data_IF_035633333769
#
_entry.id   IF_035633333769
#
_cell.length_a   1.000
_cell.length_b   1.000
_cell.length_c   1.000
_cell.angle_alpha   90.00
_cell.angle_beta   90.00
_cell.angle_gamma   90.00
#
_symmetry.space_group_name_H-M   'P 1'
#
loop_
_entity.id
_entity.type
_entity.pdbx_description
1 polymer ?
#
# COMPACT_ATOMS: atom_id res chain seq x y z
N UNK A 1 -2.56 -10.52 43.23
CA UNK A 1 -2.41 -9.19 42.47
C UNK A 1 -3.42 -9.54 41.18
N UNK A 2 -4.60 -9.42 41.74
CA UNK A 2 -6.00 -9.36 40.93
C UNK A 2 -6.11 -8.68 39.80
N UNK A 3 -5.73 -9.30 38.14
CA UNK A 3 -6.23 -8.30 37.53
C UNK A 3 -7.76 -8.64 37.01
N UNK A 4 -8.28 -7.29 37.45
CA UNK A 4 -9.48 -7.50 36.77
C UNK A 4 -9.46 -7.59 35.24
N UNK A 5 -10.22 -8.28 34.72
CA UNK A 5 -10.49 -8.27 33.37
C UNK A 5 -11.83 -7.64 32.81
N UNK A 6 -11.49 -6.41 32.66
CA UNK A 6 -12.89 -5.63 32.18
C UNK A 6 -13.18 -6.31 31.26
N UNK A 7 -14.31 -7.62 30.53
CA UNK A 7 -14.84 -8.38 29.35
C UNK A 7 -15.51 -6.30 29.22
N UNK A 8 -14.83 -5.40 28.69
CA UNK A 8 -15.64 -4.52 27.95
C UNK A 8 -17.11 -5.63 27.02
N UNK A 9 -18.13 -5.16 27.50
CA UNK A 9 -19.45 -5.48 26.29
C UNK A 9 -19.23 -4.95 25.34
N UNK A 10 -18.77 -5.75 24.14
CA UNK A 10 -18.61 -5.14 22.44
C UNK A 10 -20.05 -4.83 22.23
N UNK A 11 -20.07 -3.26 22.49
CA UNK A 11 -21.74 -3.11 21.71
C UNK A 11 -20.63 -2.76 20.20
N UNK A 12 -21.91 -3.51 19.46
CA UNK A 12 -21.10 -3.44 17.86
C UNK A 12 -21.11 -1.58 17.85
N UNK A 13 -20.68 -1.38 16.91
CA UNK A 13 -20.41 -0.08 16.70
C UNK A 13 -22.04 0.73 16.30
N UNK A 14 -22.72 -0.64 14.85
CA UNK A 14 -24.31 -0.44 15.24
C UNK A 14 -25.21 -0.03 16.08
N UNK A 15 -25.35 -1.19 17.42
CA UNK A 15 -25.63 -0.24 18.50
C UNK A 15 -25.68 1.16 19.22
N UNK A 16 -24.03 1.16 19.33
CA UNK A 16 -24.17 2.86 19.58
C UNK A 16 -25.10 3.98 18.62
N UNK A 17 -24.59 3.60 17.26
CA UNK A 17 -25.53 4.35 16.23
C UNK A 17 -26.85 4.34 17.20
N UNK A 18 -27.39 3.21 16.89
CA UNK A 18 -28.72 2.81 17.09
C UNK A 18 -29.42 3.71 18.50
N UNK A 19 -28.35 3.69 19.51
CA UNK A 19 -28.70 4.78 20.93
C UNK A 19 -28.60 5.49 20.81
N UNK A 20 -27.40 6.05 19.81
CA UNK A 20 -27.72 8.10 19.64
C UNK A 20 -28.74 8.63 19.03
N UNK A 21 -29.18 7.61 18.07
CA UNK A 21 -30.57 7.85 16.93
C UNK A 21 -31.95 7.81 17.88
N UNK A 22 -31.91 7.24 18.31
CA UNK A 22 -33.25 6.95 19.63
C UNK A 22 -32.91 7.98 20.26
N UNK A 23 -31.89 8.81 21.18
CA UNK A 23 -31.63 9.54 21.71
C UNK A 23 -32.10 10.83 21.02
N UNK A 24 -31.79 10.86 20.16
CA UNK A 24 -31.96 12.08 19.28
C UNK A 24 -33.54 12.76 19.04
N UNK A 25 -34.00 11.54 18.47
CA UNK A 25 -35.23 11.27 18.88
C UNK A 25 -36.22 11.56 19.99
N UNK A 26 -36.39 11.04 20.67
CA UNK A 26 -36.29 11.15 22.00
C UNK A 26 -36.48 12.58 22.42
N UNK A 27 -35.00 13.06 22.61
CA UNK A 27 -35.10 14.73 22.83
C UNK A 27 -35.71 15.63 21.59
N UNK A 28 -35.77 15.01 20.16
CA UNK A 28 -36.80 16.04 19.54
C UNK A 28 -37.80 16.31 19.94
N UNK A 29 -38.42 15.23 20.40
CA UNK A 29 -39.85 14.79 20.93
C UNK A 29 -40.20 15.80 22.61
N UNK A 30 -39.14 15.30 23.05
CA UNK A 30 -39.76 16.01 24.32
C UNK A 30 -39.48 17.85 24.33
N UNK A 31 -38.50 18.08 23.78
CA UNK A 31 -38.99 19.22 22.68
C UNK A 31 -39.88 20.09 22.06
N UNK A 32 -40.32 19.42 21.47
CA UNK A 32 -41.87 19.55 20.27
C UNK A 32 -42.83 19.15 21.81
N UNK A 33 -42.89 18.37 22.61
CA UNK A 33 -44.07 18.79 24.02
C UNK A 33 -43.63 19.71 24.71
N UNK A 34 -42.44 19.95 25.35
CA UNK A 34 -42.40 21.26 26.41
C UNK A 34 -42.68 22.47 25.76
N UNK A 35 -42.52 22.52 24.15
CA UNK A 35 -42.54 23.56 23.43
C UNK A 35 -43.90 24.47 23.09
N UNK A 36 -44.66 23.32 23.41
CA UNK A 36 -46.30 23.24 23.31
C UNK A 36 -46.84 23.82 24.76
N UNK A 37 -46.13 23.18 25.96
CA UNK A 37 -46.37 23.91 26.73
C UNK A 37 -45.97 25.05 27.55
N UNK A 38 -45.19 25.69 26.69
CA UNK A 38 -44.49 26.55 26.70
C UNK A 38 -45.45 28.11 26.41
N UNK A 39 -45.68 27.53 25.01
CA UNK A 39 -46.47 27.91 24.35
C UNK A 39 -47.77 28.71 24.94
N UNK A 40 -48.43 27.53 25.25
CA UNK A 40 -49.91 27.48 26.35
C UNK A 40 -49.74 28.36 27.41
N UNK A 41 -48.12 28.66 27.82
CA UNK A 41 -48.08 29.25 29.12
C UNK A 41 -47.87 31.04 28.73
N UNK A 42 -47.54 31.25 27.10
CA UNK A 42 -47.76 32.38 26.77
C UNK A 42 -48.95 33.17 26.28
N UNK A 43 -50.01 32.69 26.37
CA UNK A 43 -51.50 32.84 26.48
C UNK A 43 -51.64 33.77 27.24
N UNK A 44 -52.74 34.44 27.25
CA UNK A 44 -53.56 35.20 28.25
C UNK A 44 -54.11 34.00 29.30
N UNK A 45 -53.85 33.42 30.67
CA UNK A 45 -54.52 33.00 31.66
C UNK A 45 -55.27 33.58 32.78
N UNK A 46 -56.05 32.73 33.22
CA UNK A 46 -57.14 33.90 33.97
C UNK A 46 -56.67 33.98 35.53
N UNK A 47 -56.72 35.16 36.23
CA UNK A 47 -55.92 36.07 36.73
C UNK A 47 -55.61 35.07 38.38
N UNK A 48 -56.13 33.89 38.53
CA UNK A 48 -55.96 33.04 39.40
C UNK A 48 -55.03 32.04 39.23
N UNK A 49 -54.64 31.91 37.72
CA UNK A 49 -53.93 30.57 37.74
C UNK A 49 -51.98 31.17 38.11
N UNK A 50 -52.12 31.60 38.64
CA UNK A 50 -50.25 32.00 39.11
C UNK A 50 -49.68 30.92 38.82
N UNK A 51 -48.57 31.61 38.39
CA UNK A 51 -46.93 30.79 38.06
C UNK A 51 -46.46 30.43 37.09
N UNK A 52 -45.67 31.10 36.24
CA UNK A 52 -45.17 30.74 35.46
C UNK A 52 -44.05 29.31 35.84
N UNK A 53 -44.58 28.44 35.20
CA UNK A 53 -44.15 27.00 35.38
C UNK A 53 -42.60 26.70 35.31
N UNK A 54 -41.53 27.03 36.09
CA UNK A 54 -40.11 27.08 35.93
C UNK A 54 -39.39 25.80 35.69
N UNK A 55 -40.19 24.91 36.03
CA UNK A 55 -39.85 23.34 35.73
C UNK A 55 -40.25 22.89 33.93
N UNK A 56 -41.02 23.69 33.86
CA UNK A 56 -41.31 23.33 32.28
C UNK A 56 -40.41 24.05 31.44
N UNK A 57 -39.74 25.19 31.80
CA UNK A 57 -38.43 25.34 31.09
C UNK A 57 -37.28 24.79 31.41
N UNK A 58 -36.99 24.37 32.53
CA UNK A 58 -36.27 23.53 33.11
C UNK A 58 -35.99 22.24 32.26
N UNK A 59 -37.24 21.43 31.63
CA UNK A 59 -37.45 20.19 30.83
C UNK A 59 -37.13 20.43 29.42
N UNK A 60 -37.68 21.88 28.98
CA UNK A 60 -37.22 22.53 27.66
C UNK A 60 -35.54 22.25 27.39
N UNK A 61 -34.77 23.00 28.53
CA UNK A 61 -33.43 23.25 28.41
C UNK A 61 -32.78 21.95 28.34
N UNK A 62 -33.34 21.25 29.31
CA UNK A 62 -32.72 19.59 29.70
C UNK A 62 -32.98 18.58 28.34
N UNK A 63 -34.00 19.12 27.66
CA UNK A 63 -34.22 18.25 26.46
C UNK A 63 -33.49 18.78 24.81
N UNK A 64 -33.08 20.21 25.34
CA UNK A 64 -32.06 20.89 24.01
C UNK A 64 -30.74 20.33 24.06
N UNK A 65 -30.37 20.22 25.69
CA UNK A 65 -29.04 19.91 25.58
C UNK A 65 -28.68 18.81 25.94
N UNK A 66 -29.93 17.75 26.00
CA UNK A 66 -29.53 16.38 25.29
C UNK A 66 -29.50 15.51 23.72
N UNK A 67 -30.57 16.81 22.72
CA UNK A 67 -30.50 16.94 22.06
C UNK A 67 -28.82 17.33 21.11
N UNK A 68 -28.67 18.69 21.55
CA UNK A 68 -27.37 18.94 21.27
C UNK A 68 -26.20 17.58 21.33
N UNK A 69 -26.18 17.45 22.76
CA UNK A 69 -25.20 16.19 23.18
C UNK A 69 -25.35 14.79 22.51
N UNK A 70 -26.17 14.06 22.12
CA UNK A 70 -27.11 13.43 21.18
C UNK A 70 -26.30 13.67 19.74
N UNK A 71 -26.60 14.89 19.31
CA UNK A 71 -26.47 15.08 17.79
C UNK A 71 -24.32 15.22 17.99
N UNK A 72 -23.68 15.47 18.63
CA UNK A 72 -22.64 15.77 18.84
C UNK A 72 -21.70 14.30 18.99
N UNK A 73 -22.65 13.34 19.61
CA UNK A 73 -22.19 12.09 20.01
C UNK A 73 -22.31 11.58 18.56
N UNK A 74 -23.55 11.66 18.23
CA UNK A 74 -23.86 10.83 17.10
C UNK A 74 -22.88 11.32 15.41
N UNK A 75 -22.35 12.43 15.94
CA UNK A 75 -21.41 12.91 14.57
C UNK A 75 -20.13 12.32 15.16
N UNK A 76 -19.82 12.42 16.43
CA UNK A 76 -18.48 11.78 16.65
C UNK A 76 -18.50 10.02 16.57
N UNK A 77 -19.64 9.66 16.63
CA UNK A 77 -19.59 8.00 16.26
C UNK A 77 -19.56 7.71 14.62
N UNK A 78 -19.98 8.72 13.87
CA UNK A 78 -19.98 8.55 12.56
C UNK A 78 -18.86 8.83 11.53
N UNK A 79 -18.07 9.47 12.43
CA UNK A 79 -16.62 9.97 12.04
C UNK A 79 -15.40 8.86 13.16
N UNK A 80 -15.88 8.17 14.04
CA UNK A 80 -14.83 7.68 14.19
C UNK A 80 -14.97 5.73 13.88
N UNK A 81 -16.20 5.20 13.38
CA UNK A 81 -16.91 3.86 13.28
C UNK A 81 -16.67 3.91 11.80
N UNK A 82 -17.42 4.64 10.90
CA UNK A 82 -17.25 5.14 9.74
C UNK A 82 -17.29 3.89 8.75
N UNK A 83 -17.02 3.84 7.33
CA UNK A 83 -17.40 2.95 6.60
C UNK A 83 -15.67 2.00 6.26
N UNK A 84 -15.99 0.39 6.29
CA UNK A 84 -14.94 -0.06 6.11
C UNK A 84 -14.77 -0.47 4.64
N UNK A 85 -13.39 0.03 3.34
CA UNK A 85 -13.82 -0.10 2.44
C UNK A 85 -12.90 -1.49 2.16
N UNK A 86 -12.97 -2.69 2.05
CA UNK A 86 -12.03 -4.06 1.97
C UNK A 86 -12.09 -4.44 0.63
N UNK A 87 -10.51 -3.87 0.19
CA UNK A 87 -10.12 -4.21 -1.14
C UNK A 87 -9.25 -5.24 -1.11
N UNK A 88 -9.46 -6.33 -2.31
CA UNK A 88 -9.36 -7.48 -1.96
C UNK A 88 -9.04 -8.33 -3.63
N UNK A 89 -7.36 -8.01 -3.80
CA UNK A 89 -6.42 -8.19 -4.70
C UNK A 89 -5.72 -9.33 -5.11
N UNK A 90 -5.93 -10.88 -5.28
CA UNK A 90 -5.63 -11.96 -4.83
C UNK A 90 -5.03 -13.34 -5.94
N UNK A 91 -4.57 -13.55 -6.22
CA UNK A 91 -4.25 -14.62 -7.21
C UNK A 91 -5.86 -15.99 -6.97
N UNK A 92 -6.08 -16.72 -7.82
CA UNK A 92 -7.37 -17.55 -7.37
C UNK A 92 -6.78 -18.48 -6.40
N UNK A 93 -5.65 -18.92 -6.53
CA UNK A 93 -5.28 -19.99 -5.72
C UNK A 93 -4.50 -19.62 -4.24
N UNK A 94 -4.56 -18.31 -4.08
CA UNK A 94 -4.44 -17.71 -2.38
C UNK A 94 -5.42 -17.57 -1.66
N UNK A 95 -4.92 -18.31 -0.58
CA UNK A 95 -6.31 -18.11 0.27
C UNK A 95 -6.38 -17.07 0.95
N UNK A 96 -7.41 -16.63 1.66
CA UNK A 96 -7.29 -15.27 2.14
C UNK A 96 -7.16 -15.32 4.14
N UNK A 97 -5.63 -15.36 3.96
CA UNK A 97 -5.57 -15.31 5.56
C UNK A 97 -5.63 -14.30 6.85
N UNK A 98 -6.45 -13.25 6.31
CA UNK A 98 -7.36 -12.29 7.06
C UNK A 98 -8.60 -12.02 7.02
N UNK A 99 -9.44 -13.41 7.12
CA UNK A 99 -10.83 -13.46 7.04
C UNK A 99 -11.35 -13.17 8.71
N UNK A 100 -10.27 -13.99 9.55
CA UNK A 100 -10.54 -13.64 10.92
C UNK A 100 -10.19 -12.10 11.52
N UNK A 101 -9.49 -11.81 11.20
CA UNK A 101 -8.89 -10.36 11.34
C UNK A 101 -9.71 -8.92 11.16
N UNK A 102 -10.72 -9.66 9.22
CA UNK A 102 -11.92 -8.78 9.04
C UNK A 102 -13.27 -8.80 9.58
N UNK A 103 -13.69 -10.25 10.26
CA UNK A 103 -14.73 -10.34 11.09
C UNK A 103 -14.70 -9.28 11.90
N UNK A 104 -13.33 -9.41 12.58
CA UNK A 104 -12.98 -8.02 13.52
C UNK A 104 -13.25 -7.15 13.50
N UNK A 105 -12.50 -6.84 12.69
CA UNK A 105 -12.85 -5.06 12.08
C UNK A 105 -14.31 -4.91 11.16
N UNK A 106 -14.73 -5.47 11.04
CA UNK A 106 -16.33 -6.03 10.82
C UNK A 106 -17.12 -5.25 11.58
N UNK A 107 -16.99 -6.09 12.90
CA UNK A 107 -17.77 -5.64 14.11
C UNK A 107 -17.04 -4.45 14.64
N UNK A 108 -16.65 -3.49 14.39
CA UNK A 108 -16.12 -2.45 15.04
C UNK A 108 -16.32 -1.13 14.32
N UNK A 109 -17.19 -1.27 13.28
CA UNK A 109 -17.41 -0.44 11.99
C UNK A 109 -18.64 -0.41 12.01
N UNK A 110 -19.06 0.73 11.20
CA UNK A 110 -20.98 0.79 10.89
C UNK A 110 -21.11 -0.15 9.55
N UNK A 111 -20.27 -0.11 8.41
CA UNK A 111 -20.83 -0.32 7.78
C UNK A 111 -19.18 -1.32 6.84
N UNK A 112 -19.15 -2.43 5.72
CA UNK A 112 -18.23 -2.86 5.01
C UNK A 112 -18.68 -2.99 4.15
N UNK A 113 -17.96 -2.50 3.04
CA UNK A 113 -17.93 -2.45 1.44
C UNK A 113 -16.71 -3.43 1.21
N UNK A 114 -17.06 -4.41 0.17
CA UNK A 114 -15.82 -5.30 -0.33
C UNK A 114 -15.35 -5.28 -1.62
N UNK A 115 -14.58 -4.85 -2.34
CA UNK A 115 -13.98 -4.73 -3.85
C UNK A 115 -13.56 -5.80 -3.76
N UNK A 116 -13.61 -6.93 -4.63
CA UNK A 116 -13.45 -7.90 -4.93
C UNK A 116 -12.90 -8.35 -6.22
N UNK A 117 -11.88 -9.11 -6.60
CA UNK A 117 -11.29 -9.30 -7.99
C UNK A 117 -10.58 -10.56 -7.60
N UNK A 118 -10.57 -11.82 -8.19
CA UNK A 118 -9.55 -12.67 -8.50
C UNK A 118 -9.25 -12.47 -9.61
N UNK A 119 -7.30 -12.68 -9.93
CA UNK A 119 -6.91 -13.13 -10.84
C UNK A 119 -6.06 -14.21 -11.11
N UNK A 120 -6.01 -14.89 -12.37
CA UNK A 120 -4.52 -16.13 -12.48
C UNK A 120 -3.05 -15.24 -12.74
N UNK A 121 -3.05 -15.22 -11.91
CA UNK A 121 -1.42 -14.42 -12.28
C UNK A 121 -0.76 -15.11 -13.15
N UNK A 122 -0.68 -17.07 -13.26
CA UNK A 122 -0.03 -17.75 -13.77
C UNK A 122 -0.37 -17.55 -15.67
N UNK A 123 -1.53 -17.21 -15.92
CA UNK A 123 -2.26 -16.59 -17.10
C UNK A 123 -1.59 -15.51 -17.23
N UNK A 124 -1.63 -14.90 -16.74
CA UNK A 124 -0.83 -13.36 -16.73
C UNK A 124 0.46 -13.35 -16.73
N UNK A 125 1.16 -14.52 -17.05
CA UNK A 125 2.57 -14.28 -16.83
C UNK A 125 3.05 -13.89 -18.45
N UNK A 126 3.58 -13.75 -18.82
CA UNK A 126 3.93 -13.53 -20.48
C UNK A 126 5.74 -13.05 -20.05
N UNK A 127 6.42 -13.96 -20.87
CA UNK A 127 7.87 -13.16 -21.25
C UNK A 127 8.62 -13.15 -19.97
N UNK A 128 8.16 -13.67 -18.48
CA UNK A 128 8.62 -13.78 -17.02
C UNK A 128 7.77 -12.61 -16.60
N UNK A 129 7.20 -11.84 -16.93
CA UNK A 129 6.66 -10.63 -16.51
C UNK A 129 5.26 -11.02 -16.24
N UNK A 130 4.80 -10.76 -14.98
CA UNK A 130 3.18 -11.20 -14.35
C UNK A 130 2.61 -9.54 -14.90
N UNK A 131 1.52 -9.36 -15.58
CA UNK A 131 0.79 -8.18 -16.17
C UNK A 131 -0.38 -8.64 -15.95
N UNK A 132 -0.36 -7.10 -14.87
CA UNK A 132 -2.13 -7.26 -13.89
C UNK A 132 -2.31 -5.62 -14.02
N UNK A 133 -1.76 -4.63 -14.88
CA UNK A 133 -2.11 -3.84 -15.27
C UNK A 133 -3.51 -3.46 -15.21
N UNK A 134 -4.48 -4.58 -16.05
CA UNK A 134 -5.81 -3.99 -16.03
C UNK A 134 -6.54 -4.07 -15.17
N UNK A 135 -6.62 -5.58 -13.96
CA UNK A 135 -7.11 -5.46 -12.72
C UNK A 135 -6.76 -4.47 -11.84
N UNK A 136 -5.01 -4.04 -11.67
CA UNK A 136 -5.33 -3.06 -10.61
C UNK A 136 -5.79 -1.48 -11.29
N UNK A 137 -6.21 -0.88 -12.68
CA UNK A 137 -7.08 -0.34 -13.19
C UNK A 137 -8.67 -0.10 -13.00
N UNK A 138 -9.19 -1.84 -13.20
CA UNK A 138 -10.38 -1.84 -13.03
C UNK A 138 -10.99 -1.54 -11.24
N UNK A 139 -10.33 -2.34 -10.40
CA UNK A 139 -10.68 -2.01 -8.96
C UNK A 139 -9.87 -0.98 -8.48
N UNK A 140 -9.13 0.01 -8.95
CA UNK A 140 -8.61 1.34 -8.68
C UNK A 140 -9.65 1.59 -8.88
N UNK A 141 -10.49 2.25 -10.07
CA UNK A 141 -11.37 2.67 -10.91
C UNK A 141 -13.26 2.45 -9.68
N UNK A 142 -12.87 1.31 -9.57
CA UNK A 142 -14.50 1.21 -8.61
C UNK A 142 -13.93 1.60 -7.19
N UNK A 143 -12.68 1.37 -6.43
CA UNK A 143 -12.40 2.24 -5.15
C UNK A 143 -12.66 3.56 -5.00
N UNK A 144 -12.48 4.17 -6.04
CA UNK A 144 -12.31 5.73 -6.26
C UNK A 144 -13.69 5.90 -6.24
N UNK A 145 -14.82 5.22 -7.11
CA UNK A 145 -15.84 5.84 -7.41
C UNK A 145 -16.80 5.14 -5.96
N UNK A 146 -16.97 4.33 -5.51
CA UNK A 146 -16.94 3.54 -4.28
C UNK A 146 -17.11 4.64 -3.01
N UNK A 147 -16.12 5.14 -2.69
CA UNK A 147 -15.69 5.91 -1.92
C UNK A 147 -16.15 7.35 -1.79
N UNK A 148 -15.91 8.00 -3.37
CA UNK A 148 -16.58 9.36 -3.93
C UNK A 148 -18.36 9.36 -4.09
N UNK A 149 -18.90 8.05 -3.85
CA UNK A 149 -20.33 8.01 -3.86
C UNK A 149 -20.77 7.58 -1.93
N UNK A 150 -19.96 7.31 -1.22
CA UNK A 150 -19.86 7.45 0.09
C UNK A 150 -20.34 8.68 0.51
N UNK A 151 -20.86 8.81 1.73
CA UNK A 151 -21.64 10.18 2.72
C UNK A 151 -20.34 10.64 3.09
N UNK A 152 -20.28 12.32 2.64
CA UNK A 152 -19.12 12.53 3.49
C UNK A 152 -19.18 13.29 5.30
N UNK A 153 -20.17 12.61 5.37
CA UNK A 153 -20.93 12.74 6.93
C UNK A 153 -19.93 11.20 8.15
N UNK A 154 -19.37 10.19 7.01
CA UNK A 154 -18.50 8.99 7.35
C UNK A 154 -17.09 9.21 7.45
N UNK A 155 -16.59 8.65 8.07
CA UNK A 155 -15.03 8.54 8.13
C UNK A 155 -15.02 7.30 7.35
N UNK A 156 -14.12 7.50 6.15
CA UNK A 156 -13.74 6.40 5.29
C UNK A 156 -12.33 5.73 6.07
N UNK A 157 -12.31 4.49 5.66
CA UNK A 157 -11.42 3.78 5.99
C UNK A 157 -10.92 2.22 5.33
N UNK A 158 -10.09 1.90 4.69
CA UNK A 158 -9.34 1.16 3.44
C UNK A 158 -8.22 0.37 4.01
N UNK A 159 -8.97 -1.04 4.06
CA UNK A 159 -7.93 -2.07 3.84
C UNK A 159 -7.87 -3.16 2.75
N UNK A 160 -6.03 -3.23 2.66
CA UNK A 160 -5.79 -3.58 1.38
C UNK A 160 -5.63 -5.49 2.01
N UNK A 161 -6.18 -6.38 0.96
CA UNK A 161 -6.10 -7.14 1.20
C UNK A 161 -5.35 -7.79 -0.64
N UNK A 162 -4.16 -7.51 -1.19
CA UNK A 162 -3.54 -7.14 -2.55
C UNK A 162 -1.82 -7.64 -1.91
N UNK A 163 -1.32 -8.06 -3.22
CA UNK A 163 -0.04 -7.78 -3.41
C UNK A 163 0.89 -6.53 -3.29
N UNK A 164 2.18 -6.15 -2.71
CA UNK A 164 2.60 -5.32 -2.07
C UNK A 164 2.79 -4.06 -3.57
N UNK A 165 3.15 -4.65 -5.14
CA UNK A 165 3.35 -3.52 -6.31
C UNK A 165 1.74 -3.53 -6.73
N UNK A 166 0.46 -4.17 -6.25
CA UNK A 166 -0.57 -4.04 -6.88
C UNK A 166 -1.33 -2.92 -5.88
N UNK A 167 -0.97 -3.26 -4.46
CA UNK A 167 -0.99 -1.67 -3.02
C UNK A 167 -0.47 -1.24 -3.76
N UNK A 168 0.60 -0.42 -4.17
CA UNK A 168 1.23 0.63 -4.43
C UNK A 168 0.89 1.38 -5.80
N UNK A 169 0.32 0.55 -6.60
CA UNK A 169 -0.66 1.53 -7.79
C UNK A 169 -1.81 1.80 -7.42
N UNK A 170 -3.02 0.38 -6.84
CA UNK A 170 -4.12 1.21 -6.16
C UNK A 170 -4.12 2.24 -5.42
N UNK A 171 -3.36 2.41 -4.52
CA UNK A 171 -2.72 3.63 -4.35
C UNK A 171 -3.37 5.12 -4.34
N UNK A 172 -2.41 4.98 -5.85
CA UNK A 172 -2.63 6.86 -6.33
C UNK A 172 -4.08 6.68 -7.09
N UNK A 173 -5.29 5.70 -6.84
CA UNK A 173 -6.89 6.08 -6.99
C UNK A 173 -7.35 6.36 -5.98
N UNK A 174 -6.76 6.37 -4.53
CA UNK A 174 -7.61 6.74 -3.49
C UNK A 174 -7.89 8.28 -3.68
N UNK A 175 -9.23 8.94 -2.82
CA UNK A 175 -9.62 10.18 -2.76
C UNK A 175 -8.16 10.96 -1.70
N UNK A 176 -9.07 12.45 -1.83
CA UNK A 176 -8.20 12.93 -1.00
C UNK A 176 -8.22 12.76 0.56
N UNK A 177 -7.22 13.50 1.37
CA UNK A 177 -7.02 12.52 2.33
C UNK A 177 -8.20 13.27 3.92
N UNK A 178 -8.93 14.13 3.85
CA UNK A 178 -9.64 14.79 4.44
C UNK A 178 -9.80 13.72 5.70
N UNK A 179 -10.41 12.97 5.49
CA UNK A 179 -10.95 11.79 6.18
C UNK A 179 -10.47 10.30 6.11
N UNK A 180 -9.59 10.13 5.27
CA UNK A 180 -8.96 8.69 4.70
C UNK A 180 -8.01 8.46 5.86
N UNK A 181 -8.14 6.90 6.22
CA UNK A 181 -7.77 6.11 7.40
C UNK A 181 -7.33 5.23 6.10
N UNK A 182 -5.85 4.26 6.37
CA UNK A 182 -5.67 3.16 5.98
C UNK A 182 -5.02 2.14 7.36
N UNK A 183 -5.66 0.80 6.89
CA UNK A 183 -6.32 -0.31 8.13
C UNK A 183 -5.34 -1.78 7.62
N UNK A 184 -3.99 -2.13 8.49
CA UNK A 184 -3.43 -3.17 8.35
C UNK A 184 -4.09 -4.31 9.01
N UNK A 185 -4.26 -5.16 8.31
CA UNK A 185 -4.93 -6.73 9.29
C UNK A 185 -3.66 -7.62 9.19
N UNK A 186 -3.52 -7.43 10.70
CA UNK A 186 -2.48 -8.38 11.06
C UNK A 186 -2.91 -9.88 11.32
N UNK A 187 -2.22 -10.65 11.33
CA UNK A 187 -2.05 -12.41 11.88
C UNK A 187 -2.76 -12.75 12.85
N UNK A 188 -2.40 -12.37 13.74
CA UNK A 188 -2.94 -12.41 15.11
C UNK A 188 -4.58 -11.33 15.76
N UNK A 189 -5.35 -11.54 14.43
CA UNK A 189 -6.51 -10.88 14.56
C UNK A 189 -6.92 -9.27 15.41
N UNK A 190 -4.82 -8.91 15.23
CA UNK A 190 -5.44 -7.32 15.29
C UNK A 190 -5.54 -6.29 14.29
N UNK A 191 -5.78 -5.28 14.32
CA UNK A 191 -6.02 -4.40 13.18
C UNK A 191 -5.04 -2.98 13.98
N UNK A 192 -4.75 -2.61 12.61
CA UNK A 192 -3.78 -0.85 13.37
C UNK A 192 -4.09 -0.33 11.70
N UNK A 193 -4.75 0.83 12.70
CA UNK A 193 -5.20 1.85 11.50
C UNK A 193 -4.58 3.09 11.81
N UNK A 194 -4.51 3.56 11.03
CA UNK A 194 -3.46 5.30 11.09
C UNK A 194 -4.52 6.10 9.52
N UNK A 195 -4.25 7.23 10.01
CA UNK A 195 -4.29 8.79 9.10
C UNK A 195 -3.85 8.62 8.05
N UNK A 196 -4.35 8.29 6.74
CA UNK A 196 -3.19 9.10 5.38
C UNK A 196 -3.38 10.52 5.59
N UNK A 197 -1.58 10.70 5.24
CA UNK A 197 -1.74 12.40 6.21
C UNK A 197 -1.31 13.06 5.12
N UNK A 198 -1.57 14.33 4.44
CA UNK A 198 -1.08 14.83 3.33
C UNK A 198 0.62 15.12 3.64
N UNK A 199 0.68 15.49 4.84
CA UNK A 199 2.07 16.27 5.73
C UNK A 199 2.51 15.77 6.20
N UNK A 200 4.35 15.63 6.12
CA UNK A 200 4.82 14.83 6.95
C UNK A 200 5.13 15.80 8.56
N UNK A 201 5.25 15.40 10.13
CA UNK A 201 5.93 15.78 10.71
C UNK A 201 7.28 15.70 10.79
N UNK A 202 7.93 16.36 11.90
CA UNK A 202 9.24 16.62 11.33
C UNK A 202 9.97 15.81 11.95
N UNK A 203 9.29 13.99 12.72
CA UNK A 203 10.11 13.52 13.09
C UNK A 203 10.25 11.93 12.02
N UNK A 204 11.15 11.78 11.36
CA UNK A 204 11.58 10.80 10.03
C UNK A 204 11.87 9.45 10.80
N UNK A 205 11.03 8.60 10.23
CA UNK A 205 10.70 7.11 10.90
C UNK A 205 11.29 5.95 10.17
N UNK A 206 11.35 6.39 8.22
CA UNK A 206 12.18 6.05 7.93
C UNK A 206 13.41 6.42 7.53
N UNK A 207 14.65 5.69 7.29
CA UNK A 207 15.69 6.11 6.87
C UNK A 207 16.29 5.52 5.99
N UNK A 208 16.61 6.05 4.75
CA UNK A 208 17.66 6.29 3.39
C UNK A 208 19.07 5.60 4.34
N UNK A 209 19.67 4.34 3.43
CA UNK A 209 21.13 4.02 3.67
C UNK A 209 21.40 3.52 2.43
N UNK A 210 22.62 4.05 1.77
CA UNK A 210 23.35 3.53 0.71
C UNK A 210 24.11 2.20 1.00
N UNK A 211 23.96 0.84 0.39
CA UNK A 211 24.29 -0.60 0.56
C UNK A 211 25.76 -0.65 -0.11
N UNK A 212 26.06 0.44 -1.28
CA UNK A 212 27.20 -0.01 -2.10
C UNK A 212 27.63 1.61 -2.48
N UNK A 213 29.06 1.35 -2.03
CA UNK A 213 30.13 2.10 -2.50
C UNK A 213 30.74 3.00 -3.71
N UNK A 214 30.23 2.45 -4.79
CA UNK A 214 30.69 2.59 -6.04
C UNK A 214 29.85 2.74 -6.80
N UNK A 215 29.08 3.95 -7.52
CA UNK A 215 28.56 4.01 -8.97
C UNK A 215 29.21 4.53 -9.92
N UNK A 216 29.61 2.92 -10.55
CA UNK A 216 30.03 2.78 -11.76
C UNK A 216 28.88 2.69 -13.17
N UNK A 217 28.29 4.21 -12.87
CA UNK A 217 27.48 5.07 -14.21
C UNK A 217 26.59 4.25 -14.77
N UNK A 218 26.58 2.91 -15.08
CA UNK A 218 25.82 1.96 -16.11
C UNK A 218 25.17 1.23 -15.73
N UNK A 219 24.90 0.87 -14.02
CA UNK A 219 23.93 -0.58 -13.77
C UNK A 219 22.83 -0.14 -13.55
N UNK A 220 21.69 -0.99 -13.50
CA UNK A 220 20.42 -0.62 -12.39
C UNK A 220 20.61 0.18 -11.33
N UNK A 221 19.34 0.78 -10.76
CA UNK A 221 19.45 1.17 -9.14
C UNK A 221 18.32 0.09 -8.68
N UNK A 222 19.10 -0.43 -7.26
CA UNK A 222 17.84 -1.29 -6.68
C UNK A 222 17.14 -0.68 -5.50
N UNK A 223 16.36 -0.81 -5.03
CA UNK A 223 15.58 0.01 -3.82
C UNK A 223 15.06 -0.88 -3.61
N UNK A 224 15.11 -1.59 -1.69
CA UNK A 224 14.55 -2.24 -0.62
C UNK A 224 14.10 -1.42 0.36
N UNK A 225 12.37 -1.93 0.30
CA UNK A 225 11.84 -1.67 1.54
C UNK A 225 11.99 -2.09 2.45
N UNK A 226 12.37 -2.64 3.56
CA UNK A 226 12.56 -3.30 4.93
C UNK A 226 11.87 -2.85 5.85
N UNK A 227 10.53 -3.08 6.08
CA UNK A 227 9.89 -2.68 7.35
C UNK A 227 8.92 -3.84 7.46
N UNK A 228 9.28 -5.11 7.62
CA UNK A 228 8.61 -6.05 8.31
C UNK A 228 9.55 -7.63 8.29
N UNK A 229 9.39 -8.25 8.74
CA UNK A 229 10.07 -9.75 9.01
C UNK A 229 10.67 -10.24 7.89
N UNK A 230 10.34 -10.30 6.98
CA UNK A 230 10.50 -11.29 5.70
C UNK A 230 11.20 -10.27 5.60
N UNK A 231 12.22 -9.32 5.43
CA UNK A 231 13.21 -8.37 5.29
C UNK A 231 14.58 -9.33 5.83
N UNK A 232 14.26 -10.11 6.66
CA UNK A 232 15.32 -10.72 6.73
C UNK A 232 16.07 -11.88 5.85
N UNK A 233 14.50 -12.44 4.88
CA UNK A 233 15.05 -13.50 4.26
C UNK A 233 15.22 -12.80 2.59
N UNK A 234 16.02 -11.42 2.87
CA UNK A 234 16.45 -11.07 1.33
C UNK A 234 17.57 -10.37 1.92
N UNK A 235 18.53 -11.06 0.68
CA UNK A 235 20.22 -10.54 0.66
C UNK A 235 20.07 -9.53 -0.36
N UNK A 236 21.25 -8.87 0.03
CA UNK A 236 21.73 -7.86 -1.25
C UNK A 236 22.14 -8.36 -2.55
N UNK A 237 22.78 -9.48 -2.55
CA UNK A 237 23.32 -10.39 -3.13
C UNK A 237 22.49 -10.62 -4.13
N UNK A 238 20.82 -11.02 -4.07
CA UNK A 238 19.47 -10.65 -4.88
C UNK A 238 19.42 -10.03 -5.80
N UNK A 239 19.87 -8.62 -5.53
CA UNK A 239 19.71 -7.14 -6.41
C UNK A 239 20.86 -8.00 -7.50
N UNK A 240 21.95 -8.10 -7.15
CA UNK A 240 22.69 -8.46 -8.43
C UNK A 240 22.63 -9.21 -9.23
N UNK A 241 21.70 -10.39 -9.38
CA UNK A 241 20.99 -10.99 -10.12
C UNK A 241 19.91 -10.39 -11.43
N UNK A 242 19.65 -9.14 -11.13
CA UNK A 242 19.22 -8.12 -11.82
C UNK A 242 20.12 -7.14 -12.08
N UNK A 243 20.90 -7.44 -11.99
CA UNK A 243 22.16 -6.16 -12.73
C UNK A 243 21.78 -4.75 -12.01
N UNK A 244 21.46 -4.89 -10.23
CA UNK A 244 21.80 -3.50 -9.95
C UNK A 244 23.34 -3.67 -9.50
N UNK A 245 23.57 -2.22 -9.65
CA UNK A 245 25.06 -2.29 -9.15
C UNK A 245 25.05 -1.05 -8.09
N UNK A 246 23.78 -0.34 -7.46
CA UNK A 246 23.64 0.65 -6.75
C UNK A 246 22.50 0.13 -6.06
N UNK A 247 22.71 -0.36 -4.96
CA UNK A 247 21.72 -0.40 -3.64
C UNK A 247 20.79 0.21 -2.85
N UNK A 248 20.13 1.06 -2.87
CA UNK A 248 19.35 1.88 -1.48
C UNK A 248 18.42 0.67 -0.66
N UNK A 249 18.74 1.24 0.68
CA UNK A 249 17.84 0.83 1.72
C UNK A 249 17.14 1.62 2.33
N UNK A 250 16.11 1.39 2.48
CA UNK A 250 14.87 1.97 3.02
C UNK A 250 14.39 1.38 4.05
N UNK A 251 14.76 1.32 5.43
CA UNK A 251 14.64 0.88 7.05
C UNK A 251 13.92 2.00 7.85
N UNK A 252 13.26 1.45 8.81
CA UNK A 252 12.83 2.17 9.93
C UNK A 252 14.43 2.40 11.26
N UNK A 253 14.12 3.40 11.36
CA UNK A 253 15.34 4.58 11.84
C UNK A 253 16.79 3.55 11.45
N UNK A 254 17.53 3.68 10.43
CA UNK A 254 18.01 2.52 9.74
C UNK A 254 18.48 1.57 10.44
N UNK A 255 17.63 0.63 10.92
CA UNK A 255 18.20 -0.65 11.41
C UNK A 255 18.28 -1.58 9.93
N UNK A 256 19.45 -2.31 10.08
CA UNK A 256 19.52 -3.03 9.39
C UNK A 256 18.20 -4.37 9.50
N UNK A 257 18.00 -5.14 8.60
CA UNK A 257 16.99 -6.31 8.54
C UNK A 257 17.34 -7.78 9.72
N UNK A 258 18.92 -7.72 9.69
CA UNK A 258 19.25 -8.65 10.01
C UNK A 258 19.41 -9.05 11.75
N UNK A 259 19.52 -7.45 12.53
CA UNK A 259 19.58 -7.37 13.66
C UNK A 259 17.93 -7.47 14.47
N UNK A 260 17.17 -7.29 14.60
CA UNK A 260 16.04 -6.87 15.19
C UNK A 260 15.28 -7.29 14.98
N UNK A 261 14.14 -7.74 15.72
CA UNK A 261 12.46 -8.37 15.32
C UNK A 261 11.76 -7.37 14.87
N UNK A 262 10.32 -7.60 14.58
CA UNK A 262 9.56 -6.68 13.75
C UNK A 262 10.13 -5.13 14.74
N UNK A 263 9.49 -3.85 13.83
CA UNK A 263 9.38 -3.08 14.53
C UNK A 263 7.89 -2.69 15.12
N UNK A 264 8.03 -2.32 16.36
CA UNK A 264 6.67 -1.91 16.64
C UNK A 264 6.12 -1.25 16.75
N UNK A 265 5.43 -0.46 15.32
CA UNK A 265 5.31 1.13 14.39
C UNK A 265 4.02 1.31 15.65
N UNK A 266 3.93 2.78 15.90
CA UNK A 266 2.80 3.20 16.28
C UNK A 266 1.77 3.65 15.45
N UNK A 267 0.55 3.40 15.70
CA UNK A 267 -0.20 4.43 14.69
C UNK A 267 0.06 6.08 13.82
N UNK A 268 0.78 6.76 14.54
CA UNK A 268 1.33 7.71 14.23
C UNK A 268 2.94 7.75 13.29
N UNK A 269 3.67 6.44 13.42
CA UNK A 269 4.36 6.46 12.81
C UNK A 269 4.09 5.37 11.37
N UNK A 270 3.14 4.89 11.23
CA UNK A 270 2.40 3.91 10.52
C UNK A 270 1.97 5.29 9.42
N UNK A 271 1.06 6.08 9.81
CA UNK A 271 0.59 7.83 9.15
C UNK A 271 1.94 8.44 8.06
N UNK A 272 2.74 8.40 8.61
CA UNK A 272 4.02 9.09 8.20
C UNK A 272 4.93 7.94 7.51
N UNK A 273 4.99 6.91 7.24
CA UNK A 273 5.85 6.53 6.48
C UNK A 273 5.61 6.35 5.29
N UNK A 274 4.19 6.13 4.96
CA UNK A 274 3.74 6.98 3.75
C UNK A 274 4.36 7.63 2.89
N UNK A 275 4.32 8.91 3.17
CA UNK A 275 5.15 10.13 2.88
C UNK A 275 6.69 10.26 2.68
N UNK A 276 7.41 9.78 3.59
CA UNK A 276 8.81 9.10 4.03
C UNK A 276 9.52 8.10 3.02
N UNK A 277 8.62 7.17 2.56
CA UNK A 277 9.41 6.41 2.04
C UNK A 277 8.73 6.92 0.11
N UNK A 278 7.56 8.23 0.15
CA UNK A 278 7.54 8.27 -0.98
C UNK A 278 8.67 9.15 -1.54
N UNK A 279 9.19 10.42 -0.63
CA UNK A 279 10.06 10.99 -0.73
C UNK A 279 11.45 10.27 -0.70
N UNK A 280 11.48 9.59 -0.42
CA UNK A 280 12.66 8.95 -0.73
C UNK A 280 13.40 8.39 -2.31
N UNK A 281 12.00 7.85 -2.32
CA UNK A 281 11.43 6.91 -3.79
C UNK A 281 11.74 8.05 -4.91
N UNK A 282 10.94 9.02 -4.62
CA UNK A 282 11.05 10.20 -6.08
C UNK A 282 12.42 10.46 -6.11
N UNK A 283 13.39 11.14 -4.58
CA UNK A 283 14.42 11.29 -4.61
C UNK A 283 15.22 10.32 -5.29
N UNK A 284 15.58 9.41 -4.83
CA UNK A 284 15.79 7.84 -5.44
C UNK A 284 16.00 7.96 -7.02
N UNK A 285 14.48 8.33 -7.89
CA UNK A 285 14.16 7.78 -9.49
C UNK A 285 14.99 9.17 -10.03
N UNK A 286 14.73 10.11 -9.08
CA UNK A 286 15.29 11.63 -9.37
C UNK A 286 16.79 11.30 -9.66
N UNK A 287 17.86 10.92 -9.07
CA UNK A 287 18.87 10.78 -8.74
C UNK A 287 19.46 9.65 -9.66
N UNK A 288 18.76 8.46 -10.26
CA UNK A 288 18.74 7.43 -11.25
C UNK A 288 18.75 8.08 -12.42
N UNK A 289 17.60 8.81 -12.96
CA UNK A 289 17.49 9.85 -14.24
C UNK A 289 16.98 8.29 -14.91
N UNK A 290 17.43 8.22 -15.90
CA UNK A 290 16.86 7.02 -16.98
C UNK A 290 17.62 5.84 -16.96
N UNK A 291 18.63 5.65 -15.41
CA UNK A 291 18.53 4.34 -15.49
C UNK A 291 17.27 3.40 -15.11
N UNK A 292 16.93 2.42 -15.11
CA UNK A 292 16.69 1.41 -14.90
C UNK A 292 16.26 1.22 -13.29
N UNK A 293 14.72 1.07 -12.24
CA UNK A 293 15.17 0.72 -11.03
C UNK A 293 14.63 -0.89 -10.96
N UNK A 294 15.11 -1.39 -9.80
CA UNK A 294 14.53 -2.71 -9.76
C UNK A 294 14.12 -2.80 -7.93
N UNK A 295 13.11 -2.29 -7.92
CA UNK A 295 12.37 -2.23 -6.36
C UNK A 295 11.79 -3.74 -5.80
N UNK A 296 12.21 -4.09 -4.61
CA UNK A 296 11.89 -4.99 -3.68
C UNK A 296 11.24 -4.28 -2.19
N UNK A 297 9.86 -5.00 -1.70
CA UNK A 297 9.50 -4.52 -0.61
C UNK A 297 9.25 -5.77 0.18
N UNK A 298 9.20 -4.83 1.52
CA UNK A 298 8.32 -6.05 2.76
C UNK A 298 8.48 -4.80 3.40
N UNK A 299 6.79 -4.71 3.40
CA UNK A 299 6.32 -3.30 3.92
C UNK A 299 4.67 -4.09 4.84
N UNK A 300 4.47 -2.87 5.45
CA UNK A 300 2.57 -3.44 5.46
C UNK A 300 1.82 -3.00 4.32
N UNK A 301 1.09 -3.75 3.93
CA UNK A 301 0.28 -3.43 2.33
C UNK A 301 -0.24 -2.35 2.57
N UNK A 302 -0.99 -1.99 3.60
CA UNK A 302 -1.56 -0.15 4.02
C UNK A 302 -0.50 0.67 3.38
N UNK A 303 0.85 0.55 4.29
CA UNK A 303 2.01 1.55 4.04
C UNK A 303 2.19 1.62 2.89
N UNK A 304 2.59 0.46 1.95
CA UNK A 304 2.58 0.67 0.27
C UNK A 304 1.53 0.96 -0.41
N UNK A 305 0.07 1.00 0.02
CA UNK A 305 -0.80 1.83 -0.56
C UNK A 305 -0.78 3.53 -0.19
N UNK A 306 -0.46 3.41 1.04
CA UNK A 306 -0.03 5.28 1.02
C UNK A 306 1.31 5.69 0.66
N UNK A 307 1.76 5.01 0.67
CA UNK A 307 3.25 4.95 -0.54
C UNK A 307 2.29 5.48 -2.35
N UNK A 308 1.79 4.68 -2.68
CA UNK A 308 1.16 4.65 -4.17
C UNK A 308 0.32 6.42 -4.23
N UNK A 309 -0.27 6.67 -2.94
CA UNK A 309 -1.05 8.08 -2.87
C UNK A 309 -0.19 8.75 -3.13
N UNK A 310 0.94 8.63 -1.98
CA UNK A 310 1.95 10.25 -2.18
C UNK A 310 2.83 10.29 -3.34
N UNK A 311 3.10 9.16 -3.65
CA UNK A 311 3.58 9.11 -5.33
C UNK A 311 2.72 9.43 -6.53
N UNK A 312 1.67 9.62 -6.16
CA UNK A 312 0.99 10.42 -7.40
C UNK A 312 0.72 11.71 -7.23
N UNK A 313 1.19 12.20 -5.77
CA UNK A 313 1.14 13.74 -5.76
C UNK A 313 2.57 14.38 -6.33
N UNK A 314 3.41 13.37 -6.83
CA UNK A 314 4.81 13.82 -7.03
C UNK A 314 4.74 13.90 -8.54
N UNK A 315 5.21 14.84 -9.24
CA UNK A 315 5.49 15.33 -10.48
C UNK A 315 6.76 14.11 -11.33
N UNK A 316 7.01 13.22 -10.73
CA UNK A 316 7.92 11.62 -10.81
C UNK A 316 7.18 10.92 -11.93
N UNK A 317 7.76 10.61 -12.63
CA UNK A 317 7.68 9.34 -13.48
C UNK A 317 7.95 8.04 -12.93
N UNK A 318 7.40 7.87 -11.73
CA UNK A 318 7.82 6.54 -10.88
C UNK A 318 8.02 5.14 -11.36
N UNK A 319 6.75 5.14 -12.03
CA UNK A 319 6.82 3.38 -12.36
C UNK A 319 7.43 3.52 -14.38
N UNK A 320 7.87 4.73 -14.33
CA UNK A 320 8.62 4.66 -15.88
C UNK A 320 10.01 3.97 -15.54
N UNK A 321 10.64 2.83 -16.52
CA UNK A 321 11.54 2.28 -16.08
C UNK A 321 12.00 1.65 -14.99
N UNK A 322 10.94 1.21 -13.85
CA UNK A 322 10.34 0.97 -13.11
C UNK A 322 10.12 -0.82 -12.94
N UNK A 323 10.94 -2.09 -12.15
CA UNK A 323 10.79 -3.20 -12.06
C UNK A 323 10.15 -3.56 -10.90
N UNK A 324 9.29 -3.51 -10.52
CA UNK A 324 8.39 -4.25 -9.34
C UNK A 324 8.56 -5.31 -8.71
N UNK A 325 9.47 -6.24 -8.28
CA UNK A 325 9.52 -7.54 -8.10
C UNK A 325 8.88 -8.22 -6.74
N UNK A 326 8.01 -8.98 -7.49
CA UNK A 326 7.14 -9.94 -6.23
C UNK A 326 7.41 -11.03 -5.92
N UNK A 327 7.65 -11.31 -4.75
CA UNK A 327 8.39 -12.46 -4.26
C UNK A 327 7.04 -13.51 -4.15
N UNK A 328 7.56 -14.80 -5.24
CA UNK A 328 6.81 -15.67 -5.19
C UNK A 328 7.07 -17.02 -4.35
N UNK A 329 6.25 -17.38 -3.61
CA UNK A 329 6.86 -18.03 -2.64
C UNK A 329 7.00 -19.53 -2.78
N UNK A 330 6.02 -19.78 -3.90
CA UNK A 330 6.23 -21.60 -4.71
C UNK A 330 7.37 -21.61 -5.22
N UNK A 331 7.80 -20.68 -6.03
CA UNK A 331 9.31 -21.16 -6.82
C UNK A 331 10.18 -20.35 -6.08
N UNK A 332 10.12 -19.82 -4.77
CA UNK A 332 11.05 -19.15 -3.80
C UNK A 332 11.55 -17.88 -4.48
N UNK A 333 11.20 -17.47 -5.57
CA UNK A 333 11.75 -16.01 -6.72
C UNK A 333 11.41 -15.32 -6.67
N UNK A 334 12.18 -14.01 -7.49
CA UNK A 334 11.22 -12.84 -7.58
C UNK A 334 10.90 -12.51 -8.56
N UNK A 335 9.38 -12.29 -9.45
CA UNK A 335 9.23 -12.05 -10.47
C UNK A 335 8.46 -10.52 -10.61
N UNK A 336 8.94 -10.03 -11.91
CA UNK A 336 8.60 -8.56 -12.20
C UNK A 336 6.88 -8.47 -12.50
N UNK A 337 6.81 -7.16 -12.07
CA UNK A 337 5.23 -7.48 -11.70
C UNK A 337 4.90 -6.15 -12.56
N UNK A 338 4.23 -5.88 -13.76
CA UNK A 338 3.62 -5.00 -14.34
C UNK A 338 1.95 -4.60 -13.81
N UNK A 339 2.17 -3.71 -13.06
CA UNK A 339 1.00 -2.55 -12.63
C UNK A 339 0.54 -1.60 -13.44
N UNK A 340 1.43 -1.05 -13.99
CA UNK A 340 1.27 0.01 -14.95
C UNK A 340 2.18 -0.17 -16.14
N UNK A 341 1.33 0.42 -17.23
CA UNK A 341 1.46 0.62 -18.75
C UNK A 341 2.80 1.09 -19.04
N UNK A 342 3.23 2.03 -17.80
CA UNK A 342 4.66 2.70 -18.44
C UNK A 342 5.84 1.86 -17.76
N UNK A 343 5.31 0.93 -16.79
CA UNK A 343 6.77 -0.13 -16.73
C UNK A 343 7.35 -0.82 -17.88
N UNK A 344 8.76 -1.26 -17.42
CA UNK A 344 9.22 -2.54 -18.57
C UNK A 344 8.21 -3.25 -18.78
N UNK A 345 8.44 -4.12 -19.88
CA UNK A 345 7.60 -5.37 -20.49
C UNK A 345 8.18 -6.92 -20.10
N UNK A 346 9.63 -6.49 -20.56
CA UNK A 346 10.67 -7.51 -20.47
C UNK A 346 11.33 -7.79 -18.60
N UNK A 347 11.91 -8.54 -18.36
CA UNK A 347 12.62 -8.92 -17.25
C UNK A 347 13.81 -8.58 -16.82
N UNK A 348 14.04 -7.68 -15.71
CA UNK A 348 15.70 -7.26 -15.77
C UNK A 348 16.30 -8.05 -15.58
N UNK A 349 17.10 -8.61 -16.51
CA UNK A 349 18.48 -9.67 -16.62
C UNK A 349 19.58 -8.96 -16.94
N UNK A 350 20.31 -9.85 -16.57
CA UNK A 350 21.68 -9.18 -16.59
C UNK A 350 21.93 -8.94 -18.37
N UNK A 351 22.41 -7.18 -18.70
CA UNK A 351 23.00 -7.53 -20.04
C UNK A 351 24.06 -8.60 -20.43
N UNK A 352 23.83 -9.84 -21.42
CA UNK A 352 25.10 -9.95 -22.18
C UNK A 352 26.46 -9.64 -22.33
N UNK A 353 26.24 -8.16 -22.23
CA UNK A 353 27.65 -7.37 -22.83
C UNK A 353 28.72 -7.61 -21.97
N UNK A 354 28.20 -8.11 -20.03
CA UNK A 354 29.50 -7.89 -19.47
C UNK A 354 30.05 -9.54 -19.64
N UNK A 355 29.63 -10.41 -20.08
CA UNK A 355 30.03 -12.09 -20.18
C UNK A 355 30.99 -12.08 -21.20
N UNK A 356 31.54 -11.18 -22.55
CA UNK A 356 32.78 -11.53 -23.14
C UNK A 356 33.75 -11.03 -22.34
N UNK A 357 34.47 -12.17 -21.72
CA UNK A 357 35.80 -11.89 -21.10
C UNK A 357 36.89 -11.71 -22.07
N UNK A 358 37.62 -10.72 -22.31
CA UNK A 358 38.57 -10.40 -23.48
C UNK A 358 39.16 -12.09 -23.51
N UNK A 359 38.99 -12.59 -24.59
CA UNK A 359 40.08 -13.77 -25.25
C UNK A 359 41.58 -13.09 -25.02
N UNK A 360 41.92 -13.63 -24.36
CA UNK A 360 43.62 -13.74 -23.47
C UNK A 360 44.29 -14.03 -25.00
N UNK A 361 44.35 -13.27 -26.08
CA UNK A 361 45.35 -13.34 -26.92
C UNK A 361 47.35 -13.34 -26.82
N UNK A 362 47.29 -13.94 -25.92
CA UNK A 362 48.45 -14.18 -25.02
C UNK A 362 49.24 -15.25 -26.08
N UNK A 363 49.95 -14.55 -27.42
CA UNK A 363 50.17 -16.70 -27.77
C UNK A 363 50.12 -16.34 -29.56
N UNK A 364 50.76 -15.08 -30.05
CA UNK A 364 51.45 -15.10 -31.40
C UNK A 364 53.23 -14.39 -31.62
N UNK A 365 53.26 -15.30 -31.03
CA UNK A 365 54.83 -15.47 -31.13
C UNK A 365 55.61 -14.85 -32.66
N UNK A 366 55.84 -13.62 -33.15
CA UNK A 366 56.10 -13.61 -34.11
C UNK A 366 57.61 -14.51 -34.83
N UNK A 367 57.49 -14.78 -35.92
CA UNK A 367 58.55 -15.59 -36.45
C UNK A 367 58.22 -15.29 -38.03
N UNK A 368 59.09 -15.01 -38.49
CA UNK A 368 59.39 -14.56 -40.07
C UNK A 368 61.13 -14.05 -39.95
N UNK A 369 61.68 -14.05 -41.00
CA UNK A 369 61.99 -14.60 -42.03
C UNK A 369 63.14 -15.90 -42.35
N UNK A 370 62.50 -16.64 -43.79
CA UNK A 370 63.84 -17.14 -44.43
C UNK A 370 63.65 -17.78 -45.81
N UNK A 371 64.08 -17.08 -47.28
CA UNK A 371 63.37 -16.93 -48.40
C UNK A 371 63.87 -18.61 -49.45
N UNK A 372 63.34 -18.77 -50.22
CA UNK A 372 63.72 -19.14 -51.36
C UNK A 372 63.42 -20.92 -51.17
N UNK A 373 63.24 -21.60 -52.09
CA UNK A 373 63.18 -22.32 -53.15
C UNK A 373 62.38 -22.94 -53.86
N UNK A 374 61.95 -22.00 -55.55
CA UNK A 374 61.31 -22.77 -56.48
C UNK A 374 62.06 -23.73 -56.70
N UNK A 375 60.73 -25.23 -57.15
CA UNK A 375 61.00 -26.12 -58.34
C UNK A 375 59.44 -26.78 -58.47
N UNK A 376 59.36 -26.72 -59.80
CA UNK A 376 58.45 -26.98 -60.69
C UNK A 376 57.43 -28.57 -60.66
N UNK A 377 56.82 -28.43 -61.10
CA UNK A 377 55.84 -29.10 -61.93
C UNK A 377 55.95 -30.95 -61.47
N UNK A 378 54.75 -31.61 -60.98
CA UNK A 378 53.82 -32.36 -62.39
C UNK A 378 52.08 -32.83 -61.86
N UNK A 379 51.59 -32.24 -62.36
CA UNK A 379 50.36 -33.42 -62.71
C UNK A 379 50.38 -34.44 -62.83
N UNK A 380 50.00 -35.53 -62.74
CA UNK A 380 48.27 -35.68 -63.23
C UNK A 380 47.41 -36.84 -62.92
N UNK A 381 46.26 -36.62 -63.76
CA UNK A 381 45.29 -37.93 -63.67
C UNK A 381 43.78 -37.94 -62.75
N UNK A 382 43.04 -37.30 -63.03
CA UNK A 382 41.78 -37.82 -63.48
C UNK A 382 41.58 -39.25 -62.74
N UNK A 383 40.37 -39.72 -62.22
CA UNK A 383 39.30 -40.78 -62.09
C UNK A 383 37.99 -40.54 -61.66
N UNK A 384 37.08 -40.38 -62.88
CA UNK A 384 36.08 -40.43 -62.67
C UNK A 384 34.89 -41.76 -61.97
N UNK A 385 34.10 -41.88 -61.60
CA UNK A 385 32.74 -42.49 -61.54
C UNK A 385 32.03 -42.15 -60.18
N UNK A 386 30.57 -41.60 -60.04
CA UNK A 386 29.44 -42.60 -61.09
C UNK A 386 28.29 -43.12 -59.64
N UNK A 387 27.28 -42.36 -59.82
CA UNK A 387 26.10 -42.96 -59.25
C UNK A 387 25.88 -44.23 -58.20
N UNK A 388 25.16 -44.16 -57.21
CA UNK A 388 24.70 -45.63 -56.38
C UNK A 388 23.86 -44.84 -55.59
#
# INVERSE_FOLDING_TARGET
>A
MVKFWRRQSLRSGETQIFTANALVVVAASLITASLALVLEDLFPKDPDDGYVVLTRWAVGILALCALLSGLAWRAWLHRRLGTLFYVHLLDESMPNWHERSLRAARSSRMSMRSVVRWVDLKQRTSGGVIDVVQPCHEIGAVIEEAINNDRDDTGYTVAPNMLWPMALTVGAYLPHPDSLRLLELLPNNTEQQFALTARPRSRTSAALSRLDGRSHGRGRVGVWLAFGDASKHFSKEGFRRFGVDELHLISYRGGMPESSGPPDYSADELGHLGSEIAEHLARIKAEAGERELVMIAMAPKAVVLAVGWHLSQHECRFFHGTHLMHFDRDSYSYIPMRVRESQPTTPPLPSEVDSAAPADESGRKSEQPSEELEVHSAEPETETVRDG
#
